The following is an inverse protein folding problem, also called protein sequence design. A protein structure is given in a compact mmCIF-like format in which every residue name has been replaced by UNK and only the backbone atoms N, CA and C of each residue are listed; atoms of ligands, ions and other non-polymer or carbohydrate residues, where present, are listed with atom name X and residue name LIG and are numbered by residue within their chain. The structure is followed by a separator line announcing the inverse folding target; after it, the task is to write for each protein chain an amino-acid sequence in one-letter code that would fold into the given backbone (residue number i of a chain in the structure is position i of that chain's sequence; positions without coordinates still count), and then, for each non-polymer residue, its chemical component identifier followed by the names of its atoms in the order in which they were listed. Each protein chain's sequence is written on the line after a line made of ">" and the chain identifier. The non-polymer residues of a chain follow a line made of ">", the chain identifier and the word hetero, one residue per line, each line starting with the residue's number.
data_IF_216754713427
#
_entry.id   IF_216754713427
#
_cell.length_a   1.000
_cell.length_b   1.000
_cell.length_c   1.000
_cell.angle_alpha   90.00
_cell.angle_beta   90.00
_cell.angle_gamma   90.00
#
_symmetry.space_group_name_H-M   'P 1'
#
loop_
_entity.id
_entity.type
_entity.pdbx_description
1 polymer ?
#
# COMPACT_ATOMS: atom_id res chain seq x y z
N UNK A 1 -16.91 30.82 3.55
CA UNK A 1 -17.31 30.24 2.22
C UNK A 1 -16.53 29.19 2.69
N UNK A 2 -16.83 27.69 2.37
CA UNK A 2 -15.92 26.72 1.92
C UNK A 2 -14.80 26.68 0.54
N UNK A 3 -13.57 26.59 0.67
CA UNK A 3 -12.91 26.47 -0.58
C UNK A 3 -13.35 25.28 -1.34
N UNK A 4 -14.04 25.42 -2.75
CA UNK A 4 -14.55 24.91 -3.25
C UNK A 4 -13.55 23.82 -3.90
N UNK A 5 -12.23 23.75 -3.30
CA UNK A 5 -10.97 22.39 -3.93
C UNK A 5 -10.92 21.26 -3.09
N UNK A 6 -11.23 21.49 -2.06
CA UNK A 6 -10.89 20.08 -0.80
C UNK A 6 -11.98 18.93 -1.22
N UNK A 7 -11.60 18.14 -1.90
CA UNK A 7 -12.62 17.10 -2.20
C UNK A 7 -13.12 15.89 -0.88
N UNK A 8 -12.50 15.94 0.15
CA UNK A 8 -12.71 15.61 1.22
C UNK A 8 -12.82 16.10 2.69
N UNK A 9 -13.81 16.80 3.02
CA UNK A 9 -13.35 18.59 4.33
C UNK A 9 -13.19 17.65 4.83
N UNK A 10 -14.04 16.76 5.41
CA UNK A 10 -13.83 16.03 6.87
C UNK A 10 -12.56 15.22 7.27
N UNK A 11 -11.92 14.38 6.41
CA UNK A 11 -10.59 14.33 6.47
C UNK A 11 -9.34 15.65 6.61
N UNK A 12 -9.91 16.43 5.81
CA UNK A 12 -9.15 17.82 5.91
C UNK A 12 -9.21 17.95 7.48
N UNK A 13 -10.84 18.62 7.45
CA UNK A 13 -10.21 18.78 9.23
C UNK A 13 -9.96 17.73 10.51
N UNK A 14 -9.93 16.89 10.00
CA UNK A 14 -9.46 15.49 11.31
C UNK A 14 -8.02 15.70 11.25
N UNK A 15 -7.69 16.02 9.89
CA UNK A 15 -6.02 16.02 9.84
C UNK A 15 -5.04 17.26 10.16
N UNK A 16 -6.18 18.47 10.50
CA UNK A 16 -5.97 19.77 10.50
C UNK A 16 -5.80 19.54 12.40
N UNK A 17 -7.06 19.07 13.10
CA UNK A 17 -6.89 18.66 14.74
C UNK A 17 -5.80 18.09 15.33
N UNK A 18 -5.45 16.91 14.22
CA UNK A 18 -4.19 15.86 15.20
C UNK A 18 -3.34 16.52 14.37
N UNK A 19 -3.05 17.97 14.00
CA UNK A 19 -1.82 18.97 14.17
C UNK A 19 -1.14 19.19 12.60
N UNK A 20 -1.84 18.18 11.34
CA UNK A 20 -1.23 18.34 9.86
C UNK A 20 -1.31 19.67 9.58
N UNK A 21 0.12 20.38 8.76
CA UNK A 21 -0.05 21.22 8.13
C UNK A 21 -1.56 21.66 7.20
N UNK A 22 -1.97 22.61 6.64
CA UNK A 22 -2.97 23.01 5.86
C UNK A 22 -3.07 22.02 4.49
N UNK A 23 -1.74 22.76 4.32
CA UNK A 23 -1.05 21.85 2.79
C UNK A 23 -1.30 20.88 2.50
N UNK A 24 -0.54 19.91 3.46
CA UNK A 24 -0.78 18.13 3.62
C UNK A 24 -1.82 17.96 3.82
N UNK A 25 -2.48 18.52 4.57
CA UNK A 25 -4.06 18.09 4.68
C UNK A 25 -4.84 18.02 3.95
N UNK A 26 -4.79 19.28 3.16
CA UNK A 26 -5.60 19.68 1.65
C UNK A 26 -4.85 18.22 0.67
N UNK A 27 -3.82 17.76 0.32
CA UNK A 27 -3.44 16.74 -0.72
C UNK A 27 -3.77 16.10 -0.04
N UNK A 28 -3.64 15.27 0.96
CA UNK A 28 -4.13 13.88 1.56
C UNK A 28 -6.08 13.81 0.85
N UNK A 29 -6.38 15.11 1.50
CA UNK A 29 -7.85 15.24 1.25
C UNK A 29 -8.45 15.39 -0.03
N UNK A 30 -7.28 15.46 -1.14
CA UNK A 30 -7.54 16.10 -2.50
C UNK A 30 -7.37 14.53 -3.09
N UNK A 31 -6.46 13.55 -2.37
CA UNK A 31 -6.20 12.39 -2.90
C UNK A 31 -7.41 11.17 -2.42
N UNK A 32 -8.17 10.67 -3.77
CA UNK A 32 -9.12 9.73 -3.19
C UNK A 32 -8.01 7.87 -3.11
N UNK A 33 -8.64 7.40 -2.55
CA UNK A 33 -7.63 6.10 -2.74
C UNK A 33 -6.15 5.82 -2.23
N UNK A 34 -5.46 6.72 -1.58
CA UNK A 34 -4.34 6.50 -1.03
C UNK A 34 -3.71 5.21 -0.16
N UNK A 35 -5.03 4.80 0.08
CA UNK A 35 -5.02 3.31 0.97
C UNK A 35 -5.44 2.14 0.52
N UNK A 36 -6.00 2.47 -0.99
CA UNK A 36 -6.50 1.44 -1.74
C UNK A 36 -5.48 1.43 -3.36
N UNK A 37 -5.19 2.40 -3.51
CA UNK A 37 -3.84 1.84 -4.93
C UNK A 37 -2.68 0.33 -4.20
N UNK A 38 -2.76 0.48 -3.04
CA UNK A 38 -1.85 -0.29 -2.65
C UNK A 38 -2.85 -2.02 -2.15
N UNK A 39 -4.17 -1.55 -1.80
CA UNK A 39 -4.56 -2.80 -0.83
C UNK A 39 -5.06 -3.87 -2.05
N UNK A 40 -5.32 -4.12 -2.63
CA UNK A 40 -5.99 -5.09 -3.84
C UNK A 40 -5.08 -6.13 -3.98
N UNK A 41 -4.11 -6.10 -3.88
CA UNK A 41 -2.87 -7.53 -3.90
C UNK A 41 -3.99 -8.76 -2.55
N UNK A 42 -3.80 -9.73 -3.61
CA UNK A 42 -4.61 -10.86 -2.73
C UNK A 42 -3.20 -11.21 -1.82
N UNK A 43 -3.50 -11.45 -0.41
CA UNK A 43 -2.31 -12.00 0.34
C UNK A 43 -1.60 -13.12 -0.87
N UNK A 44 -0.27 -12.87 -0.09
CA UNK A 44 0.33 -13.70 -1.10
C UNK A 44 0.03 -15.51 -0.58
N UNK A 45 -0.91 -16.00 0.55
CA UNK A 45 -0.92 -16.93 0.89
C UNK A 45 -2.09 -17.84 0.00
N UNK A 46 -2.83 -16.59 -0.72
CA UNK A 46 -3.90 -17.14 -1.87
C UNK A 46 -3.02 -17.35 -3.10
N UNK A 47 -1.70 -16.80 -3.47
CA UNK A 47 -0.91 -16.99 -4.39
C UNK A 47 -0.45 -18.61 -4.77
N UNK A 48 -0.07 -18.80 -5.63
CA UNK A 48 0.20 -20.00 -6.40
C UNK A 48 1.53 -20.02 -6.20
N UNK A 49 2.59 -21.22 -5.69
CA UNK A 49 3.81 -21.49 -5.72
C UNK A 49 4.67 -20.57 -6.91
N UNK A 50 3.92 -20.39 -8.19
CA UNK A 50 4.63 -20.15 -9.71
C UNK A 50 4.46 -18.53 -9.01
N UNK A 51 3.17 -17.82 -9.33
CA UNK A 51 3.27 -16.51 -8.97
C UNK A 51 4.65 -15.61 -7.73
N UNK A 52 4.12 -16.77 -6.67
CA UNK A 52 5.19 -16.12 -5.34
C UNK A 52 6.77 -16.30 -6.28
N UNK A 53 6.77 -16.91 -6.81
CA UNK A 53 8.34 -17.42 -7.26
C UNK A 53 8.97 -15.93 -8.37
N UNK A 54 7.48 -15.62 -9.52
CA UNK A 54 7.91 -15.18 -10.49
C UNK A 54 7.96 -13.50 -9.37
N UNK A 55 6.85 -13.40 -8.27
CA UNK A 55 7.02 -11.95 -7.60
C UNK A 55 9.07 -12.49 -6.98
N UNK A 56 9.29 -12.63 -6.02
CA UNK A 56 10.44 -13.17 -5.65
C UNK A 56 11.42 -13.07 -6.38
N UNK A 57 11.41 -13.58 -8.36
CA UNK A 57 12.08 -13.01 -9.08
C UNK A 57 11.82 -11.45 -9.32
N UNK A 58 11.00 -11.16 -9.35
CA UNK A 58 11.13 -9.64 -9.81
C UNK A 58 11.77 -8.67 -8.62
N UNK A 59 11.25 -8.80 -7.39
CA UNK A 59 12.13 -8.16 -6.61
C UNK A 59 13.54 -8.86 -6.32
N UNK A 60 13.99 -9.56 -6.57
CA UNK A 60 15.42 -10.27 -6.81
C UNK A 60 15.79 -11.10 -5.26
N UNK A 61 14.63 -11.80 -4.63
CA UNK A 61 15.11 -12.48 -3.54
C UNK A 61 16.18 -13.54 -4.16
N UNK A 62 17.22 -13.71 -3.12
CA UNK A 62 17.86 -15.16 -3.95
C UNK A 62 17.58 -16.26 -3.23
N UNK A 63 18.37 -17.59 -3.55
CA UNK A 63 17.80 -18.54 -3.50
C UNK A 63 15.89 -19.00 -3.47
N UNK A 64 15.53 -17.95 -4.19
CA UNK A 64 14.37 -18.45 -4.53
C UNK A 64 13.92 -19.89 -4.78
N UNK A 65 14.50 -19.96 -5.95
CA UNK A 65 14.42 -21.79 -6.79
C UNK A 65 14.71 -22.80 -5.82
N UNK A 66 14.77 -22.54 -4.84
CA UNK A 66 15.37 -23.93 -4.10
C UNK A 66 13.80 -23.53 -2.21
N UNK A 67 13.27 -22.70 -3.05
CA UNK A 67 12.22 -22.26 -1.73
C UNK A 67 10.84 -22.87 -1.96
N UNK A 68 10.01 -23.15 -0.23
CA UNK A 68 8.94 -24.07 -0.62
C UNK A 68 8.29 -22.21 -0.59
N UNK A 69 6.92 -22.54 -1.14
CA UNK A 69 5.84 -21.68 -1.05
C UNK A 69 5.72 -20.90 0.26
N UNK A 70 5.74 -21.49 1.36
CA UNK A 70 5.95 -20.87 2.62
C UNK A 70 7.18 -19.78 3.04
N UNK A 71 8.26 -20.59 2.41
CA UNK A 71 9.61 -19.61 2.32
C UNK A 71 9.37 -18.51 1.58
N UNK A 72 9.03 -18.73 0.36
CA UNK A 72 8.68 -17.84 -0.76
C UNK A 72 7.68 -16.47 0.08
N UNK A 73 6.63 -17.25 0.55
CA UNK A 73 5.64 -16.00 1.41
C UNK A 73 6.58 -14.91 2.59
N UNK A 74 7.40 -15.62 2.86
CA UNK A 74 7.94 -14.74 4.25
C UNK A 74 9.04 -14.08 3.68
N UNK A 75 10.04 -14.81 2.57
CA UNK A 75 10.80 -13.72 2.02
C UNK A 75 10.38 -12.74 1.66
N UNK A 76 8.96 -12.93 0.56
CA UNK A 76 8.31 -11.79 -0.04
C UNK A 76 7.33 -10.56 1.23
N UNK A 77 7.46 -11.00 2.15
CA UNK A 77 6.93 -10.34 3.61
C UNK A 77 7.79 -9.40 4.12
N UNK A 78 9.18 -10.12 4.06
CA UNK A 78 10.30 -9.84 5.36
C UNK A 78 11.70 -8.80 4.07
N UNK A 79 11.37 -8.92 2.93
CA UNK A 79 12.24 -8.52 2.05
C UNK A 79 11.55 -6.99 1.64
#
# INVERSE_FOLDING_TARGET
>A
MPDSRIKNEEQYRALLEIGYSKEKSARIANTPDAGVKGGHAKPYNEWTKAELYQQARRVGIPGRSYMSKKNLIHSLRNN
#
